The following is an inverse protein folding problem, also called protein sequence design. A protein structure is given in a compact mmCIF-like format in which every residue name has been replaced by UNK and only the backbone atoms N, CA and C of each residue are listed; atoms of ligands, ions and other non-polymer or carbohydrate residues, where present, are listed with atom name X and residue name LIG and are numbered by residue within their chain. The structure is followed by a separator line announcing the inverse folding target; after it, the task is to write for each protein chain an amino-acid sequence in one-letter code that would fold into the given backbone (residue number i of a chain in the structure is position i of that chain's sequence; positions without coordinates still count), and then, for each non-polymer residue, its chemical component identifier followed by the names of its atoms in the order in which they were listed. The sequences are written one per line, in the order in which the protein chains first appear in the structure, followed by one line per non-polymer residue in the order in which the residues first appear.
data_IF_508659146428
#
_entry.id   IF_508659146428
#
_cell.length_a   1.000
_cell.length_b   1.000
_cell.length_c   1.000
_cell.angle_alpha   90.00
_cell.angle_beta   90.00
_cell.angle_gamma   90.00
#
_symmetry.space_group_name_H-M   'P 1'
#
loop_
_entity.id
_entity.type
_entity.pdbx_description
1 polymer ?
#
# COMPACT_ATOMS: atom_id res chain seq x y z
N UNK A 1 -14.35 -20.60 13.78
CA UNK A 1 -13.68 -20.03 14.26
C UNK A 1 -12.23 -19.26 13.51
N UNK A 2 -12.25 -17.94 12.94
CA UNK A 2 -11.69 -17.27 11.85
C UNK A 2 -11.37 -15.76 12.21
N UNK A 3 -11.05 -15.77 13.43
CA UNK A 3 -10.48 -14.37 14.07
C UNK A 3 -9.38 -14.05 15.00
N UNK A 4 -8.29 -15.03 15.26
CA UNK A 4 -7.10 -14.96 15.73
C UNK A 4 -6.04 -14.11 14.74
N UNK A 5 -6.10 -15.14 13.48
CA UNK A 5 -4.73 -14.94 12.50
C UNK A 5 -4.84 -13.46 11.75
N UNK A 6 -6.02 -12.80 12.12
CA UNK A 6 -6.31 -11.83 10.90
C UNK A 6 -5.91 -10.31 12.21
N UNK A 7 -5.76 -10.89 13.80
CA UNK A 7 -5.69 -9.70 14.90
C UNK A 7 -4.11 -10.00 15.09
N UNK A 8 -3.40 -10.82 15.10
CA UNK A 8 -1.65 -11.18 15.04
C UNK A 8 -1.30 -10.67 14.07
N UNK A 9 -1.46 -10.77 12.44
CA UNK A 9 -1.12 -10.07 11.56
C UNK A 9 -1.24 -8.85 11.65
N UNK A 10 -2.54 -8.15 12.21
CA UNK A 10 -2.27 -6.62 12.94
C UNK A 10 -1.54 -6.02 13.28
N UNK A 11 -1.19 -6.60 14.49
CA UNK A 11 -0.37 -6.44 15.48
C UNK A 11 0.61 -6.15 14.65
N UNK A 12 1.34 -7.24 13.95
CA UNK A 12 2.72 -7.17 13.68
C UNK A 12 3.09 -6.37 12.61
N UNK A 13 1.91 -5.70 11.91
CA UNK A 13 1.60 -4.93 11.25
C UNK A 13 2.18 -3.34 11.45
N UNK A 14 1.37 -3.34 12.82
CA UNK A 14 1.66 -2.33 13.74
C UNK A 14 2.88 -1.73 13.91
N UNK A 15 3.27 -2.87 15.01
CA UNK A 15 4.66 -3.14 15.16
C UNK A 15 5.87 -2.63 14.22
N UNK A 16 5.97 -3.12 13.30
CA UNK A 16 6.62 -3.34 11.44
C UNK A 16 6.34 -1.68 11.29
N UNK A 17 5.33 -1.01 11.03
CA UNK A 17 5.22 0.83 10.68
C UNK A 17 5.87 1.11 11.90
N UNK A 18 6.07 1.00 13.19
CA UNK A 18 6.09 1.95 14.11
C UNK A 18 7.63 2.00 14.39
N UNK A 19 8.31 0.72 14.06
CA UNK A 19 9.56 0.87 13.56
C UNK A 19 10.04 1.55 12.52
N UNK A 20 9.55 1.36 11.93
CA UNK A 20 9.92 2.29 10.58
C UNK A 20 9.73 3.60 10.03
N UNK A 21 8.46 4.45 11.42
CA UNK A 21 8.87 5.53 11.87
C UNK A 21 9.97 5.75 12.66
N UNK A 22 10.23 5.10 13.88
CA UNK A 22 11.75 5.48 14.36
C UNK A 22 12.52 5.49 13.85
N UNK A 23 12.76 4.32 12.73
CA UNK A 23 13.99 4.29 11.83
C UNK A 23 13.75 4.32 10.50
N UNK A 24 14.14 5.42 9.75
CA UNK A 24 13.96 6.05 8.53
C UNK A 24 14.17 4.88 7.20
N UNK A 25 15.20 3.85 7.79
CA UNK A 25 15.15 2.75 6.84
C UNK A 25 15.37 1.70 7.43
N UNK A 26 15.31 0.55 7.78
CA UNK A 26 15.23 -1.07 7.59
C UNK A 26 15.87 -1.73 6.95
N UNK A 27 16.97 -3.02 6.81
CA UNK A 27 17.16 -4.03 6.47
C UNK A 27 15.76 -5.34 6.96
N UNK A 28 15.21 -6.17 6.45
CA UNK A 28 14.94 -7.12 6.94
C UNK A 28 15.31 -7.96 8.06
N UNK A 29 16.75 -7.92 8.03
CA UNK A 29 17.24 -8.80 9.16
C UNK A 29 17.17 -7.78 10.46
N UNK A 30 17.13 -6.13 10.79
CA UNK A 30 16.97 -5.32 11.80
C UNK A 30 16.08 -5.56 12.35
N UNK A 31 14.76 -5.87 11.46
CA UNK A 31 13.32 -5.99 12.26
C UNK A 31 12.88 -6.74 12.02
N UNK A 32 13.46 -8.09 12.19
CA UNK A 32 14.00 -9.34 13.07
C UNK A 32 14.24 -9.26 14.31
N UNK A 33 15.72 -8.77 14.40
CA UNK A 33 15.99 -9.33 15.61
C UNK A 33 15.09 -7.72 16.48
N UNK A 34 14.69 -7.07 16.41
CA UNK A 34 14.05 -5.80 17.10
C UNK A 34 12.57 -6.35 17.26
N UNK A 35 11.66 -7.14 16.46
CA UNK A 35 10.56 -7.49 17.35
C UNK A 35 10.02 -8.82 17.34
N UNK A 36 11.43 -9.94 17.45
CA UNK A 36 11.60 -11.21 17.72
C UNK A 36 10.80 -12.13 16.93
N UNK A 37 10.12 -11.66 15.74
CA UNK A 37 9.50 -12.09 14.55
C UNK A 37 10.61 -13.50 13.88
N UNK A 38 9.73 -14.36 13.48
CA UNK A 38 10.44 -15.06 12.33
C UNK A 38 10.67 -14.82 10.77
N UNK A 39 11.21 -15.18 9.64
CA UNK A 39 11.41 -14.63 8.50
C UNK A 39 10.01 -15.13 7.80
N UNK A 40 9.67 -15.81 8.31
CA UNK A 40 8.04 -16.10 7.19
C UNK A 40 6.92 -15.57 7.99
N UNK A 41 7.04 -14.46 9.15
CA UNK A 41 6.43 -14.08 9.57
C UNK A 41 6.41 -12.49 8.97
N UNK A 42 7.77 -12.01 8.77
CA UNK A 42 8.24 -10.79 8.56
C UNK A 42 7.92 -10.75 6.91
N UNK A 43 8.33 -11.62 6.09
CA UNK A 43 7.95 -11.90 4.76
C UNK A 43 6.48 -11.67 4.53
N UNK A 44 5.30 -12.21 5.62
CA UNK A 44 3.97 -11.92 4.98
C UNK A 44 3.41 -10.67 5.81
N UNK A 45 4.07 -10.35 6.77
CA UNK A 45 3.93 -8.45 7.27
C UNK A 45 4.17 -7.78 6.19
N UNK A 46 5.55 -7.95 5.74
CA UNK A 46 5.79 -6.85 4.63
C UNK A 46 4.99 -6.73 3.44
N UNK A 47 4.91 -8.21 2.93
CA UNK A 47 4.06 -8.04 1.76
C UNK A 47 2.84 -7.88 1.93
N UNK A 48 2.37 -7.95 2.65
CA UNK A 48 0.42 -6.94 3.14
C UNK A 48 1.20 -5.82 2.66
N UNK A 49 2.17 -4.81 3.74
CA UNK A 49 2.49 -3.46 3.89
C UNK A 49 3.17 -3.06 2.85
N UNK A 50 3.30 -3.76 1.58
CA UNK A 50 3.91 -3.12 0.33
C UNK A 50 2.91 -3.02 -0.96
N UNK A 51 2.03 -4.03 -0.10
CA UNK A 51 0.62 -4.31 -1.11
C UNK A 51 -0.45 -3.24 -0.80
N UNK A 52 -0.81 -2.37 0.51
CA UNK A 52 -1.32 -1.13 1.10
C UNK A 52 -0.47 -0.14 0.60
N UNK A 53 0.67 -0.33 0.25
CA UNK A 53 1.31 0.88 -0.53
C UNK A 53 1.68 1.53 1.32
N UNK A 54 1.58 1.13 2.47
CA UNK A 54 2.30 1.76 3.31
C UNK A 54 3.97 1.40 3.36
N UNK A 55 4.42 0.43 3.32
CA UNK A 55 5.95 0.47 2.91
C UNK A 55 6.83 0.25 1.68
N UNK A 56 7.71 0.88 1.47
CA UNK A 56 8.24 0.57 -0.05
C UNK A 56 9.79 -0.02 0.13
N UNK A 57 10.17 -0.73 -0.51
CA UNK A 57 11.80 -1.47 -0.94
C UNK A 57 12.37 -0.26 -1.87
N UNK A 58 13.55 -0.09 -0.57
CA UNK A 58 14.73 0.56 -1.57
C UNK A 58 15.74 -0.12 -1.59
N UNK A 59 16.43 -0.66 -2.78
CA UNK A 59 17.67 -1.32 -3.28
C UNK A 59 18.95 -0.48 -3.05
N UNK A 60 19.56 -0.60 -2.05
CA UNK A 60 21.04 0.59 -1.80
C UNK A 60 22.40 -0.70 -2.01
N UNK A 61 23.26 -0.85 -2.39
CA UNK A 61 24.45 -1.66 -2.45
C UNK A 61 23.94 -2.76 -2.27
N UNK A 62 23.37 -3.55 -2.88
CA UNK A 62 22.90 -4.87 -2.85
C UNK A 62 22.15 -5.24 -1.34
N UNK A 63 21.45 -4.28 -0.82
CA UNK A 63 21.03 -4.79 0.11
C UNK A 63 19.61 -3.90 -0.09
N UNK A 64 18.72 -5.20 0.06
CA UNK A 64 16.92 -4.27 0.29
C UNK A 64 16.44 -4.06 2.13
N UNK A 65 15.97 -2.66 1.99
CA UNK A 65 15.97 -1.87 2.89
C UNK A 65 14.38 -1.56 2.45
N UNK A 66 13.58 -1.61 3.83
CA UNK A 66 11.94 -0.99 3.89
C UNK A 66 12.08 0.20 4.65
N UNK A 67 11.55 1.09 3.96
CA UNK A 67 11.18 2.76 4.19
C UNK A 67 9.41 2.28 4.48
N UNK A 68 9.21 3.17 6.02
CA UNK A 68 7.45 4.05 5.61
C UNK A 68 7.34 4.56 4.85
N UNK A 69 6.11 4.53 3.46
CA UNK A 69 5.52 6.19 3.40
C UNK A 69 4.50 6.43 4.26
N UNK A 70 4.45 7.61 3.86
CA UNK A 70 3.94 8.47 4.86
C UNK A 70 3.38 9.52 3.20
N UNK A 71 2.61 9.88 3.35
CA UNK A 71 1.83 11.03 2.35
C UNK A 71 1.06 11.71 3.34
N UNK A 72 1.38 12.95 2.90
CA UNK A 72 0.17 13.68 3.78
C UNK A 72 -0.19 14.45 2.48
N UNK A 73 -1.32 14.72 2.51
CA UNK A 73 -1.80 15.68 1.64
C UNK A 73 -2.73 16.90 2.50
N UNK A 74 -2.89 18.00 1.63
CA UNK A 74 -3.72 19.04 2.00
C UNK A 74 -5.75 18.65 2.69
N UNK A 75 -6.09 18.49 3.10
CA UNK A 75 -7.47 17.78 3.73
C UNK A 75 -8.36 18.66 2.98
N UNK A 76 -7.78 19.87 2.59
CA UNK A 76 -9.00 21.03 2.05
C UNK A 76 -9.34 20.40 0.07
N UNK A 77 -7.94 19.64 -0.16
CA UNK A 77 -8.39 18.99 -1.62
C UNK A 77 -8.84 17.94 -1.56
N UNK A 78 -9.38 17.19 -0.64
CA UNK A 78 -9.71 16.22 -0.88
C UNK A 78 -11.35 16.03 -1.25
N UNK A 79 -12.08 15.41 -2.41
CA UNK A 79 -13.13 15.36 -2.60
C UNK A 79 -13.74 13.93 -2.30
N UNK A 80 -14.52 13.98 -1.12
CA UNK A 80 -15.32 12.58 -0.43
C UNK A 80 -16.15 12.42 -2.06
N UNK A 81 -16.43 13.64 -2.39
CA UNK A 81 -18.10 13.23 -3.49
C UNK A 81 -17.20 12.36 -4.82
N UNK A 82 -15.83 11.73 -4.92
CA UNK A 82 -15.74 10.99 -5.64
C UNK A 82 -15.39 9.72 -5.55
N UNK A 83 -14.99 9.77 -4.13
CA UNK A 83 -15.10 8.27 -4.17
C UNK A 83 -15.69 6.97 -4.21
N UNK A 84 -17.38 7.18 -4.53
CA UNK A 84 -17.78 6.36 -5.11
C UNK A 84 -17.50 6.39 -6.93
N UNK A 85 -17.27 7.34 -7.29
CA UNK A 85 -17.05 7.11 -8.97
C UNK A 85 -15.95 6.13 -8.84
N UNK A 86 -14.64 6.90 -7.84
CA UNK A 86 -13.31 6.20 -8.21
C UNK A 86 -13.27 4.65 -7.62
N UNK A 87 -14.08 4.30 -7.10
CA UNK A 87 -14.59 2.84 -6.55
C UNK A 87 -14.68 1.84 -7.72
N UNK A 88 -15.98 2.88 -8.15
CA UNK A 88 -16.54 1.77 -9.19
C UNK A 88 -15.26 2.28 -10.63
N UNK A 89 -14.76 3.30 -10.65
CA UNK A 89 -13.95 3.20 -12.27
C UNK A 89 -13.01 1.51 -11.60
N UNK A 90 -12.19 1.88 -10.45
CA UNK A 90 -11.50 0.95 -10.32
C UNK A 90 -11.86 -0.55 -10.09
N UNK A 91 -13.14 -0.94 -9.69
CA UNK A 91 -13.91 -1.83 -9.89
C UNK A 91 -13.80 -2.92 -11.18
N UNK A 92 -13.71 -2.05 -11.96
CA UNK A 92 -13.66 -2.19 -13.42
C UNK A 92 -11.99 -2.84 -14.08
N UNK A 93 -11.02 -3.46 -12.90
CA UNK A 93 -9.51 -3.71 -12.96
C UNK A 93 -8.86 -2.89 -13.37
N UNK A 94 -9.06 -1.32 -13.15
CA UNK A 94 -8.41 -0.80 -13.37
C UNK A 94 -7.07 -0.06 -12.81
N UNK A 95 -5.89 0.06 -13.35
CA UNK A 95 -4.60 0.34 -12.73
C UNK A 95 -4.30 1.93 -12.81
N UNK A 96 -3.99 2.92 -11.85
CA UNK A 96 -4.05 4.25 -12.59
C UNK A 96 -3.12 5.03 -11.60
N UNK A 97 -2.13 5.81 -12.15
CA UNK A 97 -1.41 6.85 -11.44
C UNK A 97 -2.36 8.21 -11.70
N UNK A 98 -1.81 9.18 -10.20
CA UNK A 98 -2.38 10.09 -10.32
C UNK A 98 -2.81 11.30 -11.49
N UNK A 99 -1.21 10.86 -12.38
CA UNK A 99 -1.17 11.97 -13.52
C UNK A 99 -2.73 11.18 -14.53
N UNK A 100 -2.18 9.93 -15.03
CA UNK A 100 -3.01 9.37 -15.54
C UNK A 100 -4.40 9.60 -15.14
N UNK A 101 -5.12 9.52 -14.10
CA UNK A 101 -6.38 9.42 -13.87
C UNK A 101 -7.21 11.09 -13.84
N UNK A 102 -6.15 12.05 -13.68
CA UNK A 102 -6.28 13.14 -13.34
C UNK A 102 -6.14 13.69 -14.97
N UNK A 103 -5.67 13.01 -16.04
CA UNK A 103 -6.27 13.03 -17.19
C UNK A 103 -7.25 12.90 -17.87
N UNK A 104 -7.70 11.30 -17.36
CA UNK A 104 -8.57 10.65 -18.03
C UNK A 104 -10.03 11.67 -17.45
N UNK A 105 -9.83 11.75 -16.51
CA UNK A 105 -11.12 12.57 -15.54
C UNK A 105 -11.30 14.63 -15.69
N UNK A 106 -10.19 14.73 -16.58
CA UNK A 106 -9.96 16.02 -16.69
C UNK A 106 -10.09 17.07 -15.43
N UNK A 107 -9.41 15.96 -14.33
CA UNK A 107 -9.23 17.18 -12.89
C UNK A 107 -7.95 17.42 -12.57
N UNK A 108 -7.95 18.07 -11.22
CA UNK A 108 -6.71 18.93 -11.34
C UNK A 108 -5.75 17.96 -10.81
N UNK A 109 -4.51 17.75 -10.92
CA UNK A 109 -3.83 16.49 -9.95
C UNK A 109 -3.04 17.13 -8.95
N UNK A 110 -3.19 18.11 -8.07
CA UNK A 110 -3.32 18.55 -6.83
C UNK A 110 -4.74 17.72 -6.16
N UNK A 111 -5.93 17.37 -6.47
CA UNK A 111 -6.89 17.26 -5.96
C UNK A 111 -7.23 16.20 -5.98
N UNK A 112 -6.76 15.27 -7.19
CA UNK A 112 -6.43 13.78 -7.66
C UNK A 112 -5.74 13.75 -6.70
N UNK A 113 -4.80 13.93 -6.49
CA UNK A 113 -3.77 13.36 -5.28
C UNK A 113 -4.37 13.08 -4.37
N UNK A 114 -4.78 14.12 -3.59
CA UNK A 114 -5.07 14.30 -2.21
C UNK A 114 -6.38 13.35 -2.39
N UNK A 115 -7.10 13.00 -2.84
CA UNK A 115 -8.44 12.37 -2.96
C UNK A 115 -7.88 10.96 -2.97
N UNK A 116 -6.71 10.77 -3.95
CA UNK A 116 -6.60 9.18 -3.95
C UNK A 116 -5.99 8.79 -2.84
N UNK A 117 -5.10 9.71 -2.57
CA UNK A 117 -4.29 9.67 -0.78
C UNK A 117 -5.13 9.24 0.55
N UNK A 118 -6.10 9.52 0.56
CA UNK A 118 -6.98 10.02 1.23
C UNK A 118 -8.06 8.63 1.50
N UNK A 119 -8.10 8.26 -0.07
CA UNK A 119 -8.63 7.39 -0.05
C UNK A 119 -8.20 5.82 0.35
N UNK A 120 -6.67 6.10 0.14
CA UNK A 120 -5.44 4.46 0.35
C UNK A 120 -5.80 4.63 1.68
N UNK A 121 -5.52 5.81 2.63
CA UNK A 121 -5.68 5.95 3.95
C UNK A 121 -6.53 5.02 4.40
N UNK A 122 -7.31 5.34 4.32
CA UNK A 122 -8.60 4.69 4.51
C UNK A 122 -9.06 3.55 4.11
N UNK A 123 -8.15 2.70 3.50
CA UNK A 123 -7.96 1.57 2.80
C UNK A 123 -8.83 0.67 1.74
N UNK A 124 -9.44 2.49 1.06
CA UNK A 124 -10.03 2.02 0.04
C UNK A 124 -9.68 1.65 -1.27
N UNK A 125 -8.24 2.25 -1.48
CA UNK A 125 -7.31 1.84 -2.75
C UNK A 125 -6.23 1.31 -1.90
N UNK A 126 -5.12 0.53 -2.87
CA UNK A 126 -3.94 0.15 -2.74
C UNK A 126 -3.13 1.17 -3.12
N UNK A 127 -1.98 1.37 -2.62
CA UNK A 127 -0.91 1.70 -3.58
C UNK A 127 0.10 1.30 -3.58
N UNK A 128 0.21 0.37 -4.96
CA UNK A 128 1.92 0.09 -5.68
C UNK A 128 2.85 1.05 -6.08
N UNK A 129 3.78 1.46 -4.96
CA UNK A 129 5.21 2.74 -5.88
C UNK A 129 5.79 1.28 -6.85
N UNK A 130 6.18 2.41 -7.79
CA UNK A 130 6.82 2.03 -8.94
C UNK A 130 8.47 3.16 -9.16
N UNK A 131 8.97 3.08 -8.38
CA UNK A 131 9.90 4.32 -8.00
C UNK A 131 9.71 5.35 -7.27
N UNK A 132 8.86 6.33 -7.43
CA UNK A 132 8.42 7.67 -6.84
C UNK A 132 7.01 7.66 -7.00
N UNK A 133 6.57 7.40 -7.92
CA UNK A 133 4.81 6.71 -9.04
C UNK A 133 4.05 5.88 -7.89
N UNK A 134 2.79 6.27 -7.58
CA UNK A 134 2.04 5.66 -7.13
C UNK A 134 1.12 4.90 -7.70
N UNK A 135 0.45 3.53 -8.02
CA UNK A 135 -0.03 3.36 -9.03
C UNK A 135 -1.14 2.65 -8.13
N UNK A 136 -2.33 3.04 -8.13
CA UNK A 136 -3.79 2.85 -7.46
C UNK A 136 -4.31 1.81 -8.19
N UNK A 137 -4.81 1.30 -6.86
CA UNK A 137 -5.61 -0.09 -7.84
C UNK A 137 -6.99 -0.71 -6.76
N UNK A 138 -7.95 -1.24 -6.85
CA UNK A 138 -8.93 -1.90 -5.80
C UNK A 138 -7.60 -3.17 -5.33
N UNK A 139 -8.51 -3.86 -4.16
CA UNK A 139 -7.90 -4.88 -3.75
C UNK A 139 -8.00 -6.04 -4.78
N UNK A 140 -7.20 -6.66 -5.35
CA UNK A 140 -7.17 -7.99 -6.24
C UNK A 140 -7.24 -8.62 -4.66
N UNK A 141 -7.87 -9.41 -4.59
CA UNK A 141 -8.35 -10.45 -4.34
C UNK A 141 -7.92 -11.35 -5.56
N UNK A 142 -6.95 -12.23 -5.16
CA UNK A 142 -6.09 -13.18 -5.70
C UNK A 142 -6.72 -14.16 -6.32
N UNK A 143 -7.40 -14.54 -7.15
CA UNK A 143 -8.03 -15.56 -7.62
C UNK A 143 -6.75 -15.56 -8.49
N UNK A 144 -5.69 -16.56 -8.26
CA UNK A 144 -5.06 -17.72 -9.00
C UNK A 144 -6.10 -18.18 -9.75
N UNK A 145 -6.09 -17.72 -10.89
CA UNK A 145 -6.93 -19.09 -12.18
C UNK A 145 -5.52 -19.71 -12.77
N UNK A 146 -6.01 -20.62 -11.44
CA UNK A 146 -5.31 -21.92 -11.99
C UNK A 146 -5.96 -22.46 -13.32
N UNK A 147 -4.80 -22.20 -14.39
CA UNK A 147 -5.48 -22.70 -15.79
C UNK A 147 -5.16 -24.43 -16.07
N UNK A 148 -6.26 -24.83 -15.70
CA UNK A 148 -5.89 -26.27 -15.62
C UNK A 148 -5.43 -26.22 -17.02
N UNK A 149 -4.51 -27.07 -17.36
CA UNK A 149 -3.70 -27.06 -18.56
C UNK A 149 -4.74 -28.24 -19.06
N UNK A 150 -5.56 -28.67 -20.04
CA UNK A 150 -6.14 -29.79 -20.71
C UNK A 150 -4.78 -30.74 -21.24
#
# INVERSE_FOLDING_TARGET
MLNASSSVLQIQQGAVLQLLTTHNSLGGHEIRAELGITTSELQTVLAELIAQGLVQTDQLRNSVRYIKREFEHDPHLVHPEWFGQLEAWFAQGGRETVFSLARQLKWKVPDTRATLEEMRKQGLLYGKFVGNMCVYSLRQRGVVRQVSQA
#
